data_IF_686516064777
#
_entry.id   IF_686516064777
#
_cell.length_a   1.000
_cell.length_b   1.000
_cell.length_c   1.000
_cell.angle_alpha   90.00
_cell.angle_beta   90.00
_cell.angle_gamma   90.00
#
_symmetry.space_group_name_H-M   'P 1'
#
loop_
_entity.id
_entity.type
_entity.pdbx_description
1 polymer ?
#
# COMPACT_ATOMS: atom_id res chain seq x y z
N UNK A 1 25.80 -46.37 48.09
CA UNK A 1 24.66 -45.33 47.13
C UNK A 1 24.75 -44.10 46.57
N UNK A 2 24.91 -43.81 45.20
CA UNK A 2 25.62 -42.35 44.79
C UNK A 2 24.59 -41.67 44.27
N UNK A 3 25.01 -40.89 44.61
CA UNK A 3 23.70 -39.25 44.74
C UNK A 3 24.43 -38.38 43.17
N UNK A 4 24.43 -38.73 42.23
CA UNK A 4 25.28 -37.99 41.12
C UNK A 4 24.16 -36.55 41.05
N UNK A 5 24.06 -35.41 42.08
CA UNK A 5 23.71 -34.33 41.66
C UNK A 5 24.46 -33.76 40.50
N UNK A 6 23.59 -33.71 39.10
CA UNK A 6 23.89 -32.51 38.03
C UNK A 6 24.19 -31.32 38.24
N UNK A 7 25.17 -30.66 38.29
CA UNK A 7 25.84 -29.07 38.39
C UNK A 7 25.02 -28.85 36.83
N UNK A 8 23.87 -28.46 36.63
CA UNK A 8 22.74 -27.89 35.67
C UNK A 8 23.50 -26.29 35.66
N UNK A 9 24.78 -25.92 34.82
CA UNK A 9 25.41 -24.80 34.35
C UNK A 9 24.51 -24.01 33.98
N UNK A 10 24.08 -22.73 34.72
CA UNK A 10 22.96 -22.04 34.03
C UNK A 10 23.64 -21.18 32.81
N UNK A 11 23.49 -21.68 31.60
CA UNK A 11 23.30 -21.29 30.24
C UNK A 11 23.54 -19.61 30.31
N UNK A 12 24.87 -19.10 30.11
CA UNK A 12 24.40 -17.53 29.80
C UNK A 12 24.14 -17.02 28.50
N UNK A 13 24.03 -18.01 27.64
CA UNK A 13 23.26 -17.50 26.72
C UNK A 13 21.80 -17.34 26.42
N UNK A 14 21.07 -17.92 27.14
CA UNK A 14 19.77 -17.47 27.56
C UNK A 14 19.06 -16.33 27.70
N UNK A 15 19.96 -15.71 28.96
CA UNK A 15 20.04 -14.26 29.11
C UNK A 15 20.20 -13.39 27.71
N UNK A 16 21.52 -13.49 27.26
CA UNK A 16 21.30 -13.05 26.52
C UNK A 16 20.33 -12.55 25.55
N UNK A 17 19.88 -13.72 25.51
CA UNK A 17 18.87 -13.96 24.08
C UNK A 17 17.13 -13.06 24.45
N UNK A 18 17.06 -13.50 25.74
CA UNK A 18 15.86 -12.47 26.63
C UNK A 18 16.19 -11.05 26.54
N UNK A 19 17.41 -10.47 26.90
CA UNK A 19 17.47 -9.19 26.69
C UNK A 19 17.11 -8.53 25.34
N UNK A 20 17.56 -9.11 24.47
CA UNK A 20 17.55 -8.12 23.15
C UNK A 20 15.85 -7.74 22.30
N UNK A 21 15.04 -9.45 22.90
CA UNK A 21 13.88 -9.59 22.20
C UNK A 21 12.65 -8.67 23.50
N UNK A 22 13.35 -8.06 24.46
CA UNK A 22 12.59 -7.61 25.30
C UNK A 22 12.60 -6.06 24.99
N UNK A 23 13.91 -5.55 25.03
CA UNK A 23 14.30 -4.38 24.01
C UNK A 23 14.13 -3.69 23.10
N UNK A 24 13.38 -4.99 21.60
CA UNK A 24 13.19 -4.40 20.73
C UNK A 24 11.79 -4.71 20.80
N UNK A 25 11.21 -4.66 21.69
CA UNK A 25 9.44 -4.86 22.10
C UNK A 25 9.65 -3.77 22.82
N UNK A 26 10.01 -2.85 23.29
CA UNK A 26 9.91 -1.89 24.23
C UNK A 26 10.29 -0.80 23.11
N UNK A 27 11.02 -0.10 22.11
CA UNK A 27 11.13 0.27 20.82
C UNK A 27 10.06 0.59 20.03
N UNK A 28 9.26 -0.66 20.31
CA UNK A 28 7.87 -0.67 18.86
C UNK A 28 6.72 -0.38 20.23
N UNK A 29 7.03 0.59 21.11
CA UNK A 29 6.63 1.50 22.03
C UNK A 29 5.64 2.11 21.03
N UNK A 30 4.24 2.44 20.79
CA UNK A 30 3.04 2.94 19.76
C UNK A 30 3.96 4.19 19.24
N UNK A 31 3.85 3.88 17.99
CA UNK A 31 4.07 5.12 17.04
C UNK A 31 2.89 6.16 17.20
N UNK A 32 3.10 6.79 17.66
CA UNK A 32 2.21 8.03 18.26
C UNK A 32 1.86 8.78 16.83
N UNK A 33 0.74 8.35 16.67
CA UNK A 33 -0.11 9.33 15.30
C UNK A 33 -0.19 10.88 15.88
N UNK A 34 0.63 10.90 14.81
CA UNK A 34 0.78 12.47 14.88
C UNK A 34 -0.14 13.33 13.19
N UNK A 35 -0.25 14.21 13.32
CA UNK A 35 -1.21 14.88 12.33
C UNK A 35 -0.78 14.62 11.13
N UNK A 36 1.02 14.99 11.41
CA UNK A 36 1.78 15.26 10.24
C UNK A 36 1.97 13.49 9.78
N UNK A 37 1.96 12.46 10.45
CA UNK A 37 2.34 11.30 10.36
C UNK A 37 1.34 10.82 8.94
N UNK A 38 0.12 11.25 9.13
CA UNK A 38 -1.03 11.06 8.81
C UNK A 38 -1.56 11.55 7.79
N UNK A 39 -1.17 12.56 7.60
CA UNK A 39 -0.98 13.78 6.44
C UNK A 39 -0.06 13.03 4.75
N UNK A 40 1.27 12.67 6.02
CA UNK A 40 2.32 11.56 5.02
C UNK A 40 1.59 10.94 4.25
N UNK A 41 0.67 9.51 4.73
CA UNK A 41 0.11 8.47 4.49
C UNK A 41 -1.26 9.04 3.74
N UNK A 42 -1.91 10.30 3.56
CA UNK A 42 -2.97 10.93 3.14
C UNK A 42 -1.88 10.86 1.62
N UNK A 43 -1.23 12.23 1.42
CA UNK A 43 -0.24 12.35 0.42
C UNK A 43 -0.09 11.35 -0.50
N UNK A 44 0.76 10.62 0.44
CA UNK A 44 0.98 9.36 -0.56
C UNK A 44 -0.29 8.33 -1.19
N UNK A 45 -1.27 7.93 -0.30
CA UNK A 45 -2.42 7.53 -1.20
C UNK A 45 -2.74 8.57 -2.35
N UNK A 46 -3.32 9.64 -2.05
CA UNK A 46 -3.80 10.85 -3.18
C UNK A 46 -2.30 10.45 -4.36
N UNK A 47 -1.38 10.94 -3.96
CA UNK A 47 -0.33 10.29 -5.14
C UNK A 47 -0.36 9.42 -6.10
N UNK A 48 -0.90 8.16 -5.17
CA UNK A 48 -1.02 6.89 -5.75
C UNK A 48 -2.01 7.10 -6.71
N UNK A 49 -3.05 7.35 -6.23
CA UNK A 49 -4.96 7.49 -6.84
C UNK A 49 -4.22 8.31 -8.69
N UNK A 50 -4.09 9.69 -8.19
CA UNK A 50 -3.37 10.58 -9.58
C UNK A 50 -2.49 9.67 -10.41
N UNK A 51 -1.34 9.01 -9.46
CA UNK A 51 -0.73 8.29 -11.17
C UNK A 51 -1.17 7.00 -11.46
N UNK A 52 -2.34 6.69 -10.74
CA UNK A 52 -3.13 5.34 -11.50
C UNK A 52 -3.92 6.24 -12.44
N UNK A 53 -4.51 6.88 -11.88
CA UNK A 53 -5.76 7.66 -13.18
C UNK A 53 -4.90 8.54 -14.13
N UNK A 54 -3.45 8.38 -14.25
CA UNK A 54 -3.01 9.34 -15.25
C UNK A 54 -2.43 8.00 -16.32
N UNK A 55 -2.26 6.85 -15.56
CA UNK A 55 -1.55 5.68 -15.98
C UNK A 55 -2.46 5.08 -16.93
N UNK A 56 -4.09 5.08 -16.24
CA UNK A 56 -5.11 4.68 -16.95
C UNK A 56 -5.52 5.37 -18.66
N UNK A 57 -5.55 7.03 -17.98
CA UNK A 57 -5.43 7.88 -19.15
C UNK A 57 -4.59 7.63 -20.15
N UNK A 58 -3.75 7.73 -19.82
CA UNK A 58 -2.51 7.16 -21.33
C UNK A 58 -2.47 5.95 -21.96
N UNK A 59 -3.29 4.70 -20.96
CA UNK A 59 -3.58 3.68 -21.47
C UNK A 59 -4.59 3.14 -22.56
N UNK A 60 -5.80 4.43 -22.07
CA UNK A 60 -6.96 4.65 -22.73
C UNK A 60 -6.91 5.38 -24.09
N UNK A 61 -6.25 6.12 -24.25
CA UNK A 61 -5.71 6.76 -25.50
C UNK A 61 -4.60 5.96 -26.60
N UNK A 62 -4.28 4.69 -26.14
CA UNK A 62 -3.70 3.75 -26.62
C UNK A 62 -4.43 2.46 -27.52
N UNK A 63 -6.03 2.35 -27.14
CA UNK A 63 -6.51 1.53 -27.23
C UNK A 63 -6.38 0.08 -26.59
N UNK A 64 -7.28 -0.94 -26.71
CA UNK A 64 -7.08 -2.12 -26.51
C UNK A 64 -5.94 -2.82 -26.60
N UNK A 65 -4.81 -3.77 -25.77
CA UNK A 65 -3.55 -4.15 -25.71
C UNK A 65 -4.12 -6.02 -26.86
N UNK A 66 -4.28 -6.05 -27.52
CA UNK A 66 -4.69 -6.89 -28.40
C UNK A 66 -3.39 -7.83 -28.65
N UNK A 67 -3.82 -9.79 -29.24
CA UNK A 67 -3.25 -10.11 -29.49
C UNK A 67 -1.92 -10.07 -30.42
N UNK A 68 -2.36 -9.27 -31.21
CA UNK A 68 -1.29 -8.95 -32.44
C UNK A 68 0.10 -7.81 -32.05
N UNK A 69 -0.64 -7.03 -31.19
CA UNK A 69 0.16 -6.14 -30.75
C UNK A 69 1.02 -6.70 -29.36
N UNK A 70 0.58 -7.82 -28.95
CA UNK A 70 1.62 -8.95 -27.97
C UNK A 70 2.21 -9.54 -28.59
N UNK A 71 2.51 -9.48 -29.92
CA UNK A 71 3.21 -10.42 -30.63
C UNK A 71 4.75 -9.49 -31.05
N UNK A 72 4.56 -7.63 -31.01
CA UNK A 72 5.21 -7.00 -31.01
C UNK A 72 5.42 -6.23 -29.41
N UNK A 73 6.39 -6.49 -28.88
CA UNK A 73 6.62 -6.46 -27.46
C UNK A 73 7.51 -5.29 -27.76
N UNK A 74 8.24 -4.84 -28.43
CA UNK A 74 9.14 -3.51 -28.65
C UNK A 74 8.17 -2.73 -29.22
N UNK A 75 7.63 -3.22 -29.94
CA UNK A 75 6.82 -1.55 -30.22
C UNK A 75 5.55 -0.93 -29.76
N UNK A 76 5.32 -2.39 -28.67
CA UNK A 76 4.16 -2.34 -28.13
C UNK A 76 4.70 -0.98 -26.72
N UNK A 77 5.78 -1.35 -26.04
CA UNK A 77 6.21 -0.58 -25.25
C UNK A 77 6.56 0.34 -25.96
N UNK A 78 7.46 0.75 -27.11
CA UNK A 78 7.57 2.14 -27.56
C UNK A 78 6.61 2.71 -27.57
N UNK A 79 5.09 2.58 -28.33
CA UNK A 79 4.04 3.35 -28.53
C UNK A 79 3.83 3.93 -26.58
N UNK A 80 3.66 3.04 -25.73
CA UNK A 80 3.44 3.17 -23.93
C UNK A 80 4.19 4.28 -23.60
N UNK A 81 5.52 4.23 -23.69
CA UNK A 81 6.77 4.67 -23.04
C UNK A 81 6.40 6.56 -24.02
N UNK A 82 6.21 6.41 -25.47
CA UNK A 82 5.99 7.46 -25.73
C UNK A 82 4.54 8.80 -25.55
N UNK A 83 3.65 8.31 -24.54
CA UNK A 83 2.83 8.78 -24.16
C UNK A 83 2.84 9.25 -22.46
N UNK A 84 2.66 10.89 -23.00
CA UNK A 84 3.38 11.61 -21.76
C UNK A 84 2.50 11.44 -20.21
N UNK A 85 1.27 10.85 -20.46
CA UNK A 85 0.26 10.51 -19.70
C UNK A 85 0.80 9.48 -18.98
N UNK A 86 1.40 8.38 -19.39
CA UNK A 86 1.79 7.44 -18.81
C UNK A 86 3.28 7.61 -18.29
N UNK A 87 4.31 8.38 -18.77
CA UNK A 87 5.66 8.48 -18.36
C UNK A 87 5.31 9.51 -17.55
N UNK A 88 4.52 10.72 -17.12
CA UNK A 88 3.92 11.51 -15.82
C UNK A 88 3.42 10.54 -14.87
N UNK A 89 2.57 9.74 -15.10
CA UNK A 89 1.78 8.73 -14.06
C UNK A 89 2.44 7.80 -13.63
N UNK A 90 3.75 7.53 -14.40
CA UNK A 90 4.71 6.32 -14.00
C UNK A 90 5.47 7.59 -12.68
N UNK A 91 5.89 8.54 -13.00
CA UNK A 91 7.09 9.20 -12.06
C UNK A 91 5.89 9.68 -10.98
N UNK A 92 5.02 10.03 -11.35
CA UNK A 92 4.14 10.51 -10.05
C UNK A 92 3.61 8.97 -8.65
N UNK A 93 3.41 7.76 -9.64
CA UNK A 93 2.91 6.74 -9.07
C UNK A 93 4.56 5.89 -8.27
N UNK A 94 5.41 6.36 -8.76
CA UNK A 94 6.98 5.81 -8.30
C UNK A 94 7.00 6.69 -7.05
N UNK A 95 6.75 8.00 -7.54
CA UNK A 95 7.05 9.27 -6.02
C UNK A 95 5.64 8.56 -4.82
N UNK A 96 4.59 8.42 -5.74
CA UNK A 96 3.49 7.59 -4.17
C UNK A 96 4.26 6.99 -3.68
N UNK A 97 4.85 5.90 -4.39
CA UNK A 97 5.45 4.23 -3.51
C UNK A 97 6.42 4.58 -2.54
N UNK A 98 7.65 5.86 -2.90
CA UNK A 98 8.31 6.06 -2.18
C UNK A 98 7.82 6.80 -1.06
N UNK A 99 6.78 7.85 -0.83
CA UNK A 99 5.71 8.58 0.13
C UNK A 99 5.26 7.27 1.13
N UNK A 100 4.65 6.43 0.17
CA UNK A 100 4.14 5.58 1.28
C UNK A 100 4.82 4.40 1.65
N UNK A 101 6.30 4.30 1.58
CA UNK A 101 7.85 3.55 2.09
C UNK A 101 7.87 4.56 3.37
N UNK A 102 7.89 5.95 2.99
CA UNK A 102 8.24 6.99 4.43
C UNK A 102 7.18 6.88 5.05
N UNK A 103 5.99 6.88 4.95
CA UNK A 103 4.48 6.85 5.76
C UNK A 103 4.55 5.82 6.90
N UNK A 104 4.60 4.27 6.42
CA UNK A 104 4.90 3.67 6.66
C UNK A 104 6.09 3.51 7.80
N UNK A 105 7.39 4.60 7.93
CA UNK A 105 8.07 4.62 8.84
C UNK A 105 7.74 5.39 9.69
N UNK A 106 6.46 5.86 9.83
CA UNK A 106 5.52 7.49 11.15
C UNK A 106 4.58 6.50 11.39
N UNK A 107 4.17 5.60 10.78
CA UNK A 107 2.60 5.03 11.39
C UNK A 107 3.09 3.47 11.35
N UNK A 108 1.93 2.77 12.58
CA UNK A 108 1.55 1.81 12.02
C UNK A 108 1.27 0.99 10.50
N UNK A 109 1.23 -0.59 10.41
CA UNK A 109 0.29 -0.65 9.31
C UNK A 109 -1.42 -0.34 9.51
N UNK A 110 -1.53 -0.96 10.65
CA UNK A 110 -3.05 -0.89 11.08
C UNK A 110 -3.40 0.46 11.09
N UNK A 111 -2.54 1.33 11.32
CA UNK A 111 -3.30 2.70 10.95
C UNK A 111 -3.43 3.20 9.57
N UNK A 112 -2.53 2.96 8.66
CA UNK A 112 -2.40 3.36 7.29
C UNK A 112 -3.27 2.41 6.34
N UNK A 113 -3.25 1.09 6.36
CA UNK A 113 -4.40 0.44 5.96
C UNK A 113 -5.77 0.79 5.62
N UNK A 114 -6.46 1.39 6.06
CA UNK A 114 -7.57 2.49 6.68
C UNK A 114 -7.57 2.99 5.50
N UNK A 115 -7.06 4.19 5.54
CA UNK A 115 -6.67 5.06 4.25
C UNK A 115 -6.74 4.42 3.30
N UNK A 116 -5.89 3.71 2.85
CA UNK A 116 -5.44 2.87 1.76
C UNK A 116 -6.94 2.20 1.08
N UNK A 117 -7.35 1.32 1.83
CA UNK A 117 -8.86 0.55 1.91
C UNK A 117 -9.78 1.80 1.34
N UNK A 118 -9.98 2.86 1.99
CA UNK A 118 -10.77 4.24 1.58
C UNK A 118 -10.31 4.35 0.10
N UNK A 119 -9.24 4.07 -0.23
CA UNK A 119 -9.27 5.05 -1.71
C UNK A 119 -9.59 3.68 -2.51
N UNK A 120 -9.83 2.36 -2.82
CA UNK A 120 -10.51 1.70 -3.59
C UNK A 120 -11.84 2.33 -3.29
N UNK A 121 -12.31 2.72 -2.70
CA UNK A 121 -14.26 3.02 -2.52
C UNK A 121 -14.33 4.50 -3.41
N UNK A 122 -13.22 5.54 -3.06
CA UNK A 122 -13.11 6.60 -4.41
C UNK A 122 -12.46 6.44 -5.24
N UNK A 123 -11.66 5.54 -5.68
CA UNK A 123 -10.90 5.65 -6.94
C UNK A 123 -12.08 5.39 -8.29
N UNK A 124 -12.97 4.22 -7.90
CA UNK A 124 -14.01 4.30 -9.03
C UNK A 124 -14.46 5.13 -9.07
N UNK A 125 -14.91 6.27 -8.01
CA UNK A 125 -16.05 7.31 -8.41
C UNK A 125 -15.61 8.75 -9.38
N UNK A 126 -14.18 8.45 -8.48
CA UNK A 126 -13.34 9.73 -9.33
C UNK A 126 -13.29 9.10 -11.00
N UNK A 127 -12.90 8.00 -11.06
CA UNK A 127 -12.55 7.71 -12.52
C UNK A 127 -13.75 7.33 -13.28
N UNK A 128 -14.93 7.05 -12.76
CA UNK A 128 -16.78 7.03 -13.61
C UNK A 128 -16.40 9.04 -13.90
N UNK A 129 -16.19 9.96 -12.83
CA UNK A 129 -16.27 11.67 -13.12
C UNK A 129 -15.15 11.85 -14.37
N UNK A 130 -14.04 11.48 -13.89
CA UNK A 130 -12.90 12.11 -15.16
C UNK A 130 -12.46 11.31 -16.36
N UNK A 131 -13.02 9.94 -16.14
CA UNK A 131 -12.48 9.39 -17.03
C UNK A 131 -14.49 8.82 -17.93
N UNK A 132 -15.54 9.27 -17.42
CA UNK A 132 -16.59 9.06 -18.00
C UNK A 132 -16.59 7.16 -17.72
N UNK A 133 -16.14 6.67 -17.47
CA UNK A 133 -16.49 4.93 -17.01
C UNK A 133 -17.66 4.53 -16.28
N UNK A 134 -18.32 3.63 -16.46
CA UNK A 134 -19.78 3.46 -15.83
C UNK A 134 -19.72 2.47 -15.28
N UNK A 135 -19.42 2.27 -13.87
CA UNK A 135 -19.52 1.47 -12.85
C UNK A 135 -20.65 0.91 -12.82
N UNK A 136 -20.61 -0.68 -12.82
CA UNK A 136 -21.39 -1.54 -13.26
C UNK A 136 -22.01 -1.89 -12.00
N UNK A 137 -23.50 -2.01 -11.67
CA UNK A 137 -24.09 -2.20 -10.06
C UNK A 137 -23.26 -3.17 -8.90
N UNK A 138 -22.81 -4.37 -9.68
CA UNK A 138 -22.01 -5.39 -9.04
C UNK A 138 -20.46 -4.35 -8.32
N UNK A 139 -20.22 -3.83 -9.23
CA UNK A 139 -18.97 -3.02 -8.56
C UNK A 139 -19.02 -2.22 -7.17
N UNK A 140 -20.69 -1.29 -7.57
CA UNK A 140 -21.32 -0.15 -6.43
C UNK A 140 -21.29 -1.06 -5.35
N UNK A 141 -21.96 -2.10 -5.52
CA UNK A 141 -22.30 -3.24 -3.94
C UNK A 141 -21.11 -3.37 -3.43
N UNK A 142 -20.30 -3.58 -4.42
CA UNK A 142 -18.58 -4.22 -4.01
C UNK A 142 -17.56 -2.90 -2.48
N UNK A 143 -18.12 -1.30 -4.01
CA UNK A 143 -17.57 -0.45 -3.30
C UNK A 143 -18.07 -0.05 -1.77
N UNK A 144 -19.17 -0.32 -1.30
CA UNK A 144 -20.01 -0.56 -0.02
C UNK A 144 -19.87 -1.54 0.42
N UNK A 145 -19.37 -2.56 0.34
CA UNK A 145 -18.69 -3.66 0.80
C UNK A 145 -17.22 -2.99 1.73
N UNK A 146 -16.67 -2.70 0.92
CA UNK A 146 -15.12 -1.99 0.94
C UNK A 146 -15.02 -0.95 2.05
N UNK A 147 -15.96 -0.22 1.72
CA UNK A 147 -16.76 1.08 2.77
C UNK A 147 -17.13 0.44 4.26
N UNK A 148 -17.67 -0.53 4.18
CA UNK A 148 -17.94 -1.37 5.75
C UNK A 148 -16.97 -1.77 6.08
N UNK A 149 -16.38 -2.48 5.05
CA UNK A 149 -14.82 -3.31 5.83
C UNK A 149 -13.75 -2.50 6.27
N UNK A 150 -14.06 -1.05 6.03
CA UNK A 150 -12.64 -0.23 6.25
C UNK A 150 -13.45 0.78 7.81
N UNK A 151 -14.52 0.63 7.53
CA UNK A 151 -15.30 1.06 9.10
C UNK A 151 -15.19 0.47 10.20
N UNK A 152 -15.27 -0.92 10.06
CA UNK A 152 -15.39 -1.87 11.05
C UNK A 152 -13.46 -2.02 11.54
N UNK A 153 -12.52 -2.13 10.52
CA UNK A 153 -11.37 -1.62 10.92
C UNK A 153 -11.18 -0.43 11.58
N UNK A 154 -11.71 0.68 11.09
CA UNK A 154 -11.08 1.79 11.71
C UNK A 154 -11.59 1.72 13.72
N UNK A 155 -13.28 1.43 13.52
CA UNK A 155 -13.54 0.76 15.01
C UNK A 155 -13.19 0.01 15.86
N UNK A 156 -11.94 -0.50 15.44
CA UNK A 156 -11.16 -1.76 16.08
C UNK A 156 -9.55 -0.91 16.43
N UNK A 157 -9.08 0.41 16.46
CA UNK A 157 -8.56 0.81 16.23
C UNK A 157 -8.02 1.75 17.54
#
# INVERSE_FOLDING_TARGET
MGRRGAHRARDPTRRLARGGSAARAGERGERQVTPYSLAAVLMAVLLAMAGQMLLKRGMSLLGPVDREALRRPLRLVGAIATRWEVMLGLVVYLSASLAWIYALSLVELSVAYPFLGMSYAILPVVAAWLLKERPTFSQWVGVTLVVTGVLLVMSSI
#
